data_IF_956138894409
#
_entry.id   IF_956138894409
#
_cell.length_a   1.000
_cell.length_b   1.000
_cell.length_c   1.000
_cell.angle_alpha   90.00
_cell.angle_beta   90.00
_cell.angle_gamma   90.00
#
_symmetry.space_group_name_H-M   'P 1'
#
loop_
_entity.id
_entity.type
_entity.pdbx_description
1 polymer ?
#
# COMPACT_ATOMS: atom_id res chain seq x y z
N UNK A 1 5.85 -10.07 -12.02
CA UNK A 1 7.44 -10.24 -12.36
C UNK A 1 8.48 -9.57 -11.85
N UNK A 2 8.30 -8.07 -11.80
CA UNK A 2 9.41 -7.10 -11.15
C UNK A 2 9.72 -7.74 -9.92
N UNK A 3 8.27 -8.00 -9.19
CA UNK A 3 8.77 -8.03 -7.46
C UNK A 3 9.28 -9.43 -7.78
N UNK A 4 9.44 -10.52 -8.43
CA UNK A 4 10.29 -11.37 -8.02
C UNK A 4 11.81 -11.48 -8.60
N UNK A 5 11.84 -10.77 -9.53
CA UNK A 5 13.15 -10.27 -10.08
C UNK A 5 13.91 -9.27 -8.72
N UNK A 6 12.98 -8.43 -8.03
CA UNK A 6 13.65 -7.89 -7.42
C UNK A 6 13.91 -8.64 -5.87
N UNK A 7 13.55 -9.87 -5.92
CA UNK A 7 13.71 -10.70 -5.04
C UNK A 7 14.95 -11.92 -5.37
N UNK A 8 15.01 -12.06 -6.46
CA UNK A 8 15.20 -12.99 -7.05
C UNK A 8 17.14 -13.11 -7.62
N UNK A 9 16.51 -11.79 -8.29
CA UNK A 9 18.21 -11.12 -9.23
C UNK A 9 18.02 -12.09 -10.82
N UNK A 10 16.99 -12.92 -10.70
CA UNK A 10 17.07 -13.74 -11.93
C UNK A 10 16.38 -13.08 -13.14
N UNK A 11 17.53 -12.81 -13.27
CA UNK A 11 17.42 -12.00 -15.06
C UNK A 11 16.82 -12.57 -16.40
N UNK A 12 17.25 -14.38 -16.16
CA UNK A 12 16.80 -15.06 -17.40
C UNK A 12 15.41 -15.06 -17.38
N UNK A 13 14.80 -15.17 -16.48
CA UNK A 13 13.48 -15.65 -16.21
C UNK A 13 12.45 -13.63 -16.24
N UNK A 14 13.09 -12.45 -16.29
CA UNK A 14 12.86 -11.21 -16.41
C UNK A 14 12.96 -11.35 -17.98
N UNK A 15 14.02 -11.31 -18.72
CA UNK A 15 14.17 -11.24 -20.27
C UNK A 15 13.02 -12.22 -21.10
N UNK A 16 12.98 -13.79 -20.22
CA UNK A 16 11.77 -14.35 -21.07
C UNK A 16 10.57 -13.57 -21.17
N UNK A 17 10.10 -13.40 -20.05
CA UNK A 17 9.25 -12.64 -19.57
C UNK A 17 8.90 -10.97 -20.32
N UNK A 18 9.83 -10.43 -20.56
CA UNK A 18 9.79 -8.90 -21.40
C UNK A 18 9.32 -8.96 -22.33
N UNK A 19 9.22 -9.81 -23.80
CA UNK A 19 8.04 -9.49 -24.63
C UNK A 19 6.57 -10.05 -24.07
N UNK A 20 6.25 -10.50 -23.38
CA UNK A 20 4.83 -10.34 -22.13
C UNK A 20 4.76 -9.33 -21.77
N UNK A 21 5.54 -8.76 -21.40
CA UNK A 21 5.51 -7.29 -20.51
C UNK A 21 5.24 -6.01 -21.68
N UNK A 22 5.97 -5.98 -22.77
CA UNK A 22 5.52 -5.28 -23.35
C UNK A 22 3.91 -5.56 -24.47
N UNK A 23 3.84 -6.60 -24.56
CA UNK A 23 2.13 -6.60 -25.15
C UNK A 23 1.61 -6.55 -24.31
N UNK A 24 1.61 -6.42 -22.98
CA UNK A 24 0.58 -5.78 -22.19
C UNK A 24 0.45 -4.71 -21.72
N UNK A 25 1.14 -3.39 -22.35
CA UNK A 25 1.83 -2.34 -22.32
C UNK A 25 0.70 -1.74 -23.29
N UNK A 26 1.19 -2.37 -25.02
CA UNK A 26 0.64 -2.12 -26.12
C UNK A 26 -1.26 -2.08 -25.48
N UNK A 27 -1.33 -3.23 -25.15
CA UNK A 27 -2.94 -3.42 -24.80
C UNK A 27 -3.07 -2.16 -24.16
N UNK A 28 -2.38 -1.67 -22.90
CA UNK A 28 -2.63 -0.59 -22.06
C UNK A 28 -3.07 0.67 -22.86
N UNK A 29 -2.60 1.01 -23.78
CA UNK A 29 -2.05 2.53 -24.86
C UNK A 29 -3.39 2.39 -25.09
N UNK A 30 -3.32 0.96 -26.12
CA UNK A 30 -4.84 0.50 -26.88
C UNK A 30 -6.13 0.95 -25.81
N UNK A 31 -6.33 0.95 -24.49
CA UNK A 31 -7.63 1.29 -23.34
C UNK A 31 -7.38 2.79 -23.42
N UNK A 32 -6.31 3.39 -23.03
CA UNK A 32 -6.39 4.64 -22.87
C UNK A 32 -6.28 5.28 -23.83
N UNK A 33 -6.25 4.98 -25.15
CA UNK A 33 -6.09 6.20 -26.36
C UNK A 33 -7.72 6.01 -26.55
N UNK A 34 -8.44 5.55 -25.75
CA UNK A 34 -10.35 5.24 -26.16
C UNK A 34 -10.77 6.61 -25.38
N UNK A 35 -10.29 6.72 -24.79
CA UNK A 35 -10.41 7.86 -23.25
C UNK A 35 -10.28 9.07 -23.30
N UNK A 36 -8.51 9.48 -24.08
CA UNK A 36 -8.01 10.42 -24.59
C UNK A 36 -9.02 11.04 -25.82
N UNK A 37 -10.02 10.82 -26.22
CA UNK A 37 -10.81 10.56 -27.53
C UNK A 37 -11.86 12.07 -26.77
N UNK A 38 -11.57 13.23 -27.29
CA UNK A 38 -12.41 14.20 -27.23
C UNK A 38 -14.17 13.89 -26.73
N UNK A 39 -14.23 13.13 -27.47
CA UNK A 39 -15.76 12.42 -27.66
C UNK A 39 -16.65 11.73 -27.10
N UNK A 40 -15.00 11.07 -26.16
CA UNK A 40 -15.17 10.52 -24.73
C UNK A 40 -16.26 10.53 -23.72
N UNK A 41 -17.26 10.01 -23.48
CA UNK A 41 -18.44 10.29 -22.44
C UNK A 41 -19.16 11.72 -22.79
N UNK A 42 -18.88 12.33 -23.80
CA UNK A 42 -19.31 13.19 -24.39
C UNK A 42 -21.00 13.85 -24.30
N UNK A 43 -21.62 12.76 -23.78
CA UNK A 43 -22.77 12.91 -23.43
C UNK A 43 -23.30 13.07 -21.91
N UNK A 44 -21.94 12.79 -21.10
CA UNK A 44 -22.12 12.29 -19.62
C UNK A 44 -22.54 14.25 -19.21
N UNK A 45 -22.64 14.22 -17.76
CA UNK A 45 -22.50 15.62 -17.26
C UNK A 45 -21.46 16.43 -16.73
N UNK A 46 -20.11 15.34 -16.86
CA UNK A 46 -19.08 16.07 -16.26
C UNK A 46 -18.25 14.94 -17.43
N UNK A 47 -17.77 15.01 -18.61
CA UNK A 47 -17.19 14.09 -19.20
C UNK A 47 -15.45 14.65 -18.94
N UNK A 48 -15.22 15.84 -18.10
CA UNK A 48 -13.72 15.90 -18.22
C UNK A 48 -12.95 14.60 -17.02
N UNK A 49 -14.04 14.36 -16.02
CA UNK A 49 -13.41 13.13 -14.94
C UNK A 49 -13.24 11.80 -15.76
N UNK A 50 -13.59 11.49 -16.99
CA UNK A 50 -13.15 10.40 -17.65
C UNK A 50 -11.96 10.21 -18.47
N UNK A 51 -11.89 11.28 -18.97
CA UNK A 51 -10.90 11.65 -20.02
C UNK A 51 -9.22 11.35 -19.80
N UNK A 52 -8.92 9.74 -20.54
CA UNK A 52 -7.16 9.94 -20.38
C UNK A 52 -6.88 8.83 -19.44
N UNK A 53 -8.11 8.53 -18.52
CA UNK A 53 -7.99 7.31 -17.44
C UNK A 53 -8.42 5.98 -17.85
N UNK A 54 -7.88 5.09 -17.31
CA UNK A 54 -8.84 3.71 -17.94
C UNK A 54 -10.49 4.15 -18.03
N UNK A 55 -10.51 3.37 -19.49
CA UNK A 55 -12.17 2.79 -19.21
C UNK A 55 -12.97 1.32 -18.75
N UNK A 56 -13.90 1.80 -18.44
CA UNK A 56 -15.06 0.96 -17.06
C UNK A 56 -14.81 -0.34 -17.67
N UNK A 57 -15.17 -0.94 -16.12
CA UNK A 57 -14.08 -2.08 -16.01
C UNK A 57 -15.36 -2.81 -14.88
N UNK A 58 -14.95 -4.28 -14.64
CA UNK A 58 -15.27 -5.04 -13.32
C UNK A 58 -14.21 -5.25 -12.54
N UNK A 59 -12.94 -5.19 -13.13
CA UNK A 59 -11.64 -5.51 -12.16
C UNK A 59 -11.67 -5.60 -10.97
N UNK A 60 -12.14 -4.66 -10.28
CA UNK A 60 -12.40 -4.55 -8.53
C UNK A 60 -13.24 -5.49 -8.01
N UNK A 61 -13.42 -6.51 -7.56
CA UNK A 61 -14.24 -7.10 -7.19
C UNK A 61 -15.53 -6.77 -5.92
N UNK A 62 -15.22 -5.40 -6.30
CA UNK A 62 -16.53 -4.97 -5.06
C UNK A 62 -17.61 -4.36 -6.48
N UNK A 63 -17.54 -4.28 -7.85
CA UNK A 63 -18.11 -3.84 -8.67
C UNK A 63 -19.14 -5.05 -9.60
N UNK A 64 -20.45 -4.88 -8.95
CA UNK A 64 -21.47 -5.44 -10.41
C UNK A 64 -21.73 -4.86 -11.73
N UNK A 65 -21.43 -4.33 -12.18
CA UNK A 65 -21.56 -3.26 -13.32
C UNK A 65 -19.98 -2.22 -13.81
N UNK A 66 -19.52 -2.26 -15.04
CA UNK A 66 -18.32 -1.70 -15.45
C UNK A 66 -18.81 -0.23 -14.86
N UNK A 67 -17.18 0.33 -14.03
CA UNK A 67 -17.13 1.51 -13.77
C UNK A 67 -15.83 1.98 -14.07
N UNK A 68 -15.45 3.63 -14.27
CA UNK A 68 -14.05 3.68 -14.32
C UNK A 68 -13.11 3.61 -12.71
N UNK A 69 -12.66 2.64 -12.53
CA UNK A 69 -12.12 2.10 -11.26
C UNK A 69 -10.89 2.95 -11.11
N UNK A 70 -10.48 4.06 -10.31
CA UNK A 70 -9.34 3.98 -9.79
C UNK A 70 -8.22 3.33 -9.28
N UNK A 71 -8.70 1.95 -9.14
CA UNK A 71 -8.15 0.93 -8.75
C UNK A 71 -7.09 0.44 -10.02
N UNK A 72 -7.80 0.39 -11.18
CA UNK A 72 -7.08 0.23 -12.36
C UNK A 72 -5.83 0.93 -12.63
N UNK A 73 -6.61 2.65 -12.29
CA UNK A 73 -4.97 3.60 -13.07
C UNK A 73 -4.17 3.67 -11.84
N UNK A 74 -4.45 2.97 -10.77
CA UNK A 74 -3.04 2.98 -10.07
C UNK A 74 -2.47 1.33 -10.30
N UNK A 75 -3.20 0.73 -10.47
CA UNK A 75 -2.50 -0.38 -11.20
C UNK A 75 -1.65 -0.56 -12.61
N UNK A 76 -2.60 -0.03 -13.21
CA UNK A 76 -1.34 0.80 -14.55
C UNK A 76 -0.53 1.31 -14.65
N UNK A 77 -0.26 2.61 -13.52
CA UNK A 77 0.68 3.25 -13.27
C UNK A 77 2.29 2.23 -12.88
N UNK A 78 0.96 1.76 -11.79
CA UNK A 78 2.28 0.60 -11.17
C UNK A 78 3.04 -0.51 -12.11
N UNK A 79 2.35 -0.76 -13.40
CA UNK A 79 2.98 -1.15 -14.42
C UNK A 79 3.24 -0.49 -15.31
N UNK A 80 3.37 0.61 -15.32
CA UNK A 80 4.15 1.63 -16.13
C UNK A 80 5.75 1.40 -15.79
N UNK A 81 5.74 1.59 -14.50
CA UNK A 81 6.81 1.98 -13.74
C UNK A 81 7.92 0.66 -13.69
N UNK A 82 6.78 -0.56 -13.34
CA UNK A 82 7.49 -1.77 -13.56
C UNK A 82 8.05 -1.84 -15.03
N UNK A 83 7.28 -1.67 -15.56
CA UNK A 83 7.87 -1.86 -17.43
C UNK A 83 9.09 -0.80 -17.83
N UNK A 84 8.90 0.23 -17.29
CA UNK A 84 10.37 1.24 -17.22
C UNK A 84 11.27 0.50 -16.77
N UNK A 85 11.28 0.10 -15.83
CA UNK A 85 12.09 -0.51 -14.70
C UNK A 85 13.01 -1.77 -15.90
N UNK A 86 11.92 -2.66 -16.17
CA UNK A 86 12.76 -3.94 -16.94
C UNK A 86 12.82 -3.54 -18.37
N UNK A 87 12.62 -1.92 -19.17
CA UNK A 87 13.08 -1.81 -19.96
C UNK A 87 14.74 -1.60 -19.77
N UNK A 88 14.89 -0.10 -18.89
CA UNK A 88 16.33 0.39 -18.99
C UNK A 88 17.09 -1.35 -18.45
N UNK A 89 16.42 -1.95 -17.68
CA UNK A 89 17.63 -3.49 -17.74
C UNK A 89 17.78 -4.45 -19.00
N UNK A 90 17.05 -4.07 -19.79
CA UNK A 90 16.99 -4.77 -21.08
C UNK A 90 17.80 -3.59 -21.89
N UNK A 91 18.16 -2.73 -21.89
CA UNK A 91 19.17 -1.48 -22.20
C UNK A 91 18.09 -1.12 -23.51
N UNK A 92 16.46 -1.02 -23.75
CA UNK A 92 15.69 -0.85 -24.68
C UNK A 92 15.27 1.04 -24.28
N UNK A 93 15.60 1.89 -24.73
CA UNK A 93 16.15 3.14 -24.05
C UNK A 93 14.78 3.84 -24.72
N UNK A 94 13.97 3.01 -25.76
CA UNK A 94 12.73 4.07 -26.31
C UNK A 94 11.73 3.08 -25.78
N UNK A 95 11.23 2.19 -25.33
CA UNK A 95 10.21 1.12 -24.02
C UNK A 95 10.29 2.13 -23.08
N UNK A 96 11.43 2.41 -22.30
CA UNK A 96 11.70 3.03 -21.08
C UNK A 96 11.22 4.50 -21.08
N UNK A 97 11.74 5.38 -22.43
CA UNK A 97 11.16 6.48 -22.71
C UNK A 97 9.69 6.65 -22.62
N UNK A 98 8.90 5.51 -23.47
CA UNK A 98 7.88 5.54 -23.84
C UNK A 98 7.03 5.77 -22.91
N UNK A 99 7.18 4.31 -21.65
CA UNK A 99 6.68 3.94 -20.39
C UNK A 99 6.57 5.28 -19.40
N UNK A 100 8.03 5.72 -19.57
CA UNK A 100 7.69 7.28 -18.70
C UNK A 100 6.90 8.28 -19.24
N UNK A 101 6.82 8.23 -20.42
CA UNK A 101 5.70 9.64 -21.02
C UNK A 101 4.41 8.78 -20.69
N UNK A 102 4.18 7.60 -20.96
CA UNK A 102 2.77 6.91 -20.43
C UNK A 102 2.34 6.93 -19.30
N UNK A 103 3.11 6.83 -18.46
CA UNK A 103 3.01 6.97 -16.75
C UNK A 103 2.81 8.94 -16.29
N UNK A 104 3.22 9.10 -16.91
CA UNK A 104 3.16 11.31 -16.32
C UNK A 104 2.11 11.20 -17.44
N UNK A 105 1.49 11.12 -18.40
CA UNK A 105 0.16 10.87 -18.80
C UNK A 105 -1.06 10.68 -18.28
N UNK A 106 -1.05 9.38 -18.19
CA UNK A 106 -2.02 9.08 -16.88
C UNK A 106 -1.82 8.87 -15.79
N UNK A 107 -0.89 9.49 -15.16
CA UNK A 107 -0.76 9.71 -13.49
C UNK A 107 -1.65 11.69 -13.44
N UNK A 108 -1.10 12.39 -14.38
CA UNK A 108 -2.10 13.39 -14.61
C UNK A 108 -3.56 13.81 -14.64
N UNK A 109 -3.96 12.41 -15.50
CA UNK A 109 -5.43 12.37 -16.38
C UNK A 109 -6.04 12.00 -14.57
N UNK A 110 -5.24 10.94 -13.73
CA UNK A 110 -5.74 10.52 -12.86
C UNK A 110 -6.36 11.23 -11.93
N UNK A 111 -5.03 12.51 -11.85
CA UNK A 111 -5.02 13.63 -10.66
C UNK A 111 -6.17 14.31 -11.07
N UNK A 112 -6.14 14.86 -12.52
CA UNK A 112 -7.73 15.63 -12.43
C UNK A 112 -9.07 14.99 -12.26
N UNK A 113 -8.78 13.75 -13.01
CA UNK A 113 -9.94 12.73 -12.72
C UNK A 113 -10.83 12.93 -11.30
N UNK A 114 -9.62 12.49 -10.44
CA UNK A 114 -10.11 12.39 -9.00
C UNK A 114 -11.05 13.30 -8.61
N UNK A 115 -9.54 14.97 -8.59
CA UNK A 115 -10.10 16.35 -8.57
C UNK A 115 -12.02 16.60 -9.04
N UNK A 116 -11.86 16.11 -10.18
CA UNK A 116 -13.05 16.57 -11.19
C UNK A 116 -14.55 15.64 -10.47
N UNK A 117 -14.08 14.90 -9.90
CA UNK A 117 -15.14 13.90 -9.09
C UNK A 117 -15.11 14.29 -7.93
N UNK A 118 -14.43 14.89 -7.17
CA UNK A 118 -14.56 15.43 -5.71
C UNK A 118 -15.48 16.59 -5.70
N UNK A 119 -15.28 17.32 -6.86
CA UNK A 119 -15.38 18.53 -6.71
C UNK A 119 -17.27 18.30 -7.82
N UNK A 120 -17.49 17.78 -8.46
CA UNK A 120 -18.67 17.54 -9.20
C UNK A 120 -19.56 16.71 -8.15
N UNK A 121 -19.21 15.58 -7.34
CA UNK A 121 -19.88 14.80 -6.24
C UNK A 121 -20.16 16.05 -4.79
N UNK A 122 -19.51 16.76 -4.59
CA UNK A 122 -19.50 18.09 -3.77
C UNK A 122 -18.94 16.57 -2.55
N UNK A 123 -18.39 15.99 -2.76
CA UNK A 123 -17.59 14.92 -1.53
C UNK A 123 -16.17 15.02 -1.11
N UNK A 124 -15.80 15.13 -0.03
CA UNK A 124 -15.00 15.63 0.73
C UNK A 124 -13.62 13.87 1.03
N UNK A 125 -13.86 12.99 0.45
CA UNK A 125 -13.14 12.20 0.77
C UNK A 125 -13.09 11.70 -0.65
N UNK A 126 -11.63 10.56 -0.61
CA UNK A 126 -11.30 10.09 -2.06
C UNK A 126 -12.18 9.45 -2.62
N UNK A 127 -12.92 9.06 -3.78
CA UNK A 127 -13.60 8.40 -4.33
C UNK A 127 -13.11 7.01 -4.63
N UNK A 128 -13.45 6.12 -5.20
CA UNK A 128 -12.89 4.86 -5.43
C UNK A 128 -13.16 4.77 -6.94
N UNK A 129 -14.37 5.15 -7.59
CA UNK A 129 -14.47 5.68 -9.47
C UNK A 129 -14.72 6.88 -9.41
N UNK A 130 -14.85 7.43 -10.83
CA UNK A 130 -15.10 8.51 -11.63
C UNK A 130 -16.36 8.40 -11.67
N UNK A 131 -17.35 7.24 -11.82
CA UNK A 131 -18.59 7.28 -11.71
C UNK A 131 -19.52 7.52 -11.17
N UNK A 132 -19.38 6.80 -9.85
CA UNK A 132 -19.91 6.69 -8.58
C UNK A 132 -19.75 7.85 -7.15
N UNK A 133 -18.43 8.27 -7.47
CA UNK A 133 -17.84 9.11 -6.08
C UNK A 133 -17.87 8.37 -4.66
N UNK A 134 -17.92 6.60 -4.86
CA UNK A 134 -18.16 5.87 -4.08
C UNK A 134 -17.08 5.67 -3.15
N UNK A 135 -17.42 5.51 -1.43
CA UNK A 135 -16.46 5.27 -0.59
C UNK A 135 -15.99 3.75 -0.69
N UNK A 136 -15.03 3.56 -1.17
CA UNK A 136 -14.16 2.33 -0.78
C UNK A 136 -12.62 2.53 -0.91
N UNK A 137 -12.22 2.70 0.55
CA UNK A 137 -10.95 3.14 1.21
C UNK A 137 -9.81 2.18 0.54
N UNK A 138 -10.88 0.78 0.54
CA UNK A 138 -9.95 -0.07 0.00
C UNK A 138 -8.69 -0.55 -1.38
N UNK A 139 -9.73 0.35 -2.11
CA UNK A 139 -9.46 0.38 -3.75
C UNK A 139 -8.79 1.41 -4.00
N UNK A 140 -8.64 2.43 -2.70
CA UNK A 140 -7.95 3.81 -2.55
C UNK A 140 -6.12 3.00 -2.30
N UNK A 141 -6.40 2.29 -0.96
CA UNK A 141 -5.02 1.93 -0.18
C UNK A 141 -3.62 1.40 -1.04
N UNK A 142 -4.11 0.68 -2.07
CA UNK A 142 -3.35 0.32 -2.98
C UNK A 142 -2.20 1.68 -4.05
N UNK A 143 -3.03 2.76 -3.80
CA UNK A 143 -2.07 3.81 -4.00
C UNK A 143 -0.91 4.00 -3.10
N UNK A 144 -1.13 3.89 -1.99
CA UNK A 144 0.08 3.94 -1.27
C UNK A 144 1.24 2.78 -1.20
N UNK A 145 0.47 1.51 -1.20
CA UNK A 145 1.30 0.01 -0.98
C UNK A 145 0.53 -0.87 -1.96
N UNK A 146 1.25 -1.56 -3.28
CA UNK A 146 2.10 -1.60 -3.86
C UNK A 146 2.52 -0.39 -4.74
N UNK A 147 1.91 0.45 -5.05
CA UNK A 147 1.63 1.20 -6.21
C UNK A 147 2.49 2.67 -6.05
N UNK A 148 2.92 3.07 -4.93
CA UNK A 148 3.34 4.31 -4.16
C UNK A 148 2.49 5.73 -4.92
N UNK A 149 1.47 6.01 -5.15
CA UNK A 149 1.63 7.21 -5.85
C UNK A 149 0.56 8.11 -4.67
N UNK A 150 0.42 7.74 -3.55
CA UNK A 150 0.00 8.37 -2.60
C UNK A 150 -0.24 10.03 -2.66
N UNK A 151 1.31 10.93 -3.03
CA UNK A 151 1.36 11.42 -3.55
C UNK A 151 0.36 12.50 -4.36
N UNK A 152 0.04 11.86 -5.10
CA UNK A 152 -0.88 12.30 -6.56
C UNK A 152 -2.32 12.64 -5.98
N UNK A 153 -2.73 12.47 -4.19
CA UNK A 153 -4.25 12.26 -3.55
C UNK A 153 -4.10 13.87 -3.07
N UNK A 154 -5.38 14.69 -3.03
CA UNK A 154 -5.42 15.93 -2.25
C UNK A 154 -5.37 15.03 -0.93
N UNK A 155 -4.58 15.97 0.18
CA UNK A 155 -3.96 15.08 1.74
C UNK A 155 -5.22 15.34 2.46
N UNK A 156 -5.96 16.45 2.33
CA UNK A 156 -7.11 16.46 3.21
C UNK A 156 -8.49 15.41 2.50
N UNK A 157 -8.52 15.17 1.93
CA UNK A 157 -9.47 14.18 1.21
C UNK A 157 -9.05 12.80 1.94
N UNK A 158 -7.75 12.08 1.80
CA UNK A 158 -7.23 11.07 2.26
C UNK A 158 -7.37 11.05 3.80
N UNK A 159 -6.52 12.10 4.23
CA UNK A 159 -7.19 12.40 5.53
C UNK A 159 -8.55 11.65 6.57
N UNK A 160 -9.58 12.40 5.72
CA UNK A 160 -11.41 12.12 5.78
C UNK A 160 -11.63 11.03 5.46
N UNK A 161 -11.04 10.08 4.38
CA UNK A 161 -11.68 8.87 4.33
C UNK A 161 -10.74 7.96 4.92
N UNK A 162 -9.49 8.11 5.65
CA UNK A 162 -9.52 7.52 6.39
C UNK A 162 -9.60 7.41 8.17
N UNK A 163 -10.36 8.70 8.51
CA UNK A 163 -10.45 8.97 9.65
C UNK A 163 -12.31 8.15 9.73
N UNK A 164 -12.80 8.32 8.50
CA UNK A 164 -14.23 7.66 8.47
C UNK A 164 -14.26 6.60 8.06
N UNK A 165 -13.09 5.90 7.63
CA UNK A 165 -12.89 4.27 7.43
C UNK A 165 -13.12 3.72 8.81
N UNK A 166 -12.05 3.93 9.73
CA UNK A 166 -11.53 3.83 10.91
C UNK A 166 -12.77 3.59 12.01
N UNK A 167 -13.71 5.05 12.07
CA UNK A 167 -14.75 5.37 12.62
C UNK A 167 -16.10 4.18 12.45
N UNK A 168 -15.84 4.15 10.96
CA UNK A 168 -16.59 2.96 10.43
C UNK A 168 -16.74 1.76 10.88
N UNK A 169 -15.15 1.08 10.63
CA UNK A 169 -14.39 -0.34 11.18
C UNK A 169 -14.64 -0.47 12.46
N UNK A 170 -14.68 0.30 13.72
CA UNK A 170 -14.50 0.52 15.01
C UNK A 170 -15.90 -0.04 15.77
N UNK A 171 -17.16 0.81 14.93
CA UNK A 171 -18.46 -0.29 14.79
C UNK A 171 -18.40 -1.65 14.61
N UNK A 172 -18.33 -2.05 13.69
CA UNK A 172 -18.19 -3.69 13.43
C UNK A 172 -17.94 -4.27 14.27
N UNK A 173 -16.83 -3.87 15.46
CA UNK A 173 -16.16 -4.65 16.44
C UNK A 173 -17.29 -5.28 17.59
N UNK A 174 -18.21 -4.17 17.53
CA UNK A 174 -19.64 -4.27 18.85
C UNK A 174 -20.18 -5.65 18.73
N UNK A 175 -20.45 -6.44 19.47
CA UNK A 175 -21.78 -7.36 19.72
C UNK A 175 -22.64 -7.20 19.39
N UNK A 176 -22.96 -8.35 18.58
CA UNK A 176 -24.54 -8.19 17.36
C UNK A 176 -24.54 -7.17 16.29
N UNK A 177 -23.59 -7.11 15.75
CA UNK A 177 -23.25 -6.25 14.37
C UNK A 177 -23.73 -7.65 13.29
N UNK A 178 -24.48 -6.69 12.25
CA UNK A 178 -25.29 -7.67 11.31
C UNK A 178 -25.24 -7.14 10.15
N UNK A 179 -23.41 -7.52 9.73
CA UNK A 179 -23.16 -7.55 8.25
C UNK A 179 -22.39 -8.39 8.11
N UNK A 180 -21.42 -7.88 6.62
CA UNK A 180 -20.63 -8.45 5.86
C UNK A 180 -19.22 -7.27 6.05
N UNK A 181 -17.70 -7.69 6.10
CA UNK A 181 -17.02 -7.54 5.15
C UNK A 181 -15.89 -8.40 4.77
N UNK A 182 -15.15 -7.91 3.91
CA UNK A 182 -14.18 -8.52 3.35
C UNK A 182 -12.61 -8.61 3.96
N UNK A 183 -12.17 -9.38 4.44
CA UNK A 183 -10.73 -9.00 5.11
C UNK A 183 -9.87 -8.69 4.28
N UNK A 184 -9.68 -8.76 3.22
CA UNK A 184 -8.98 -7.70 2.13
C UNK A 184 -8.71 -6.37 2.48
N UNK A 185 -9.36 -5.85 3.25
CA UNK A 185 -9.35 -4.49 3.98
C UNK A 185 -7.91 -4.61 4.96
N UNK A 186 -7.16 -5.59 4.95
CA UNK A 186 -5.67 -5.62 5.34
C UNK A 186 -5.11 -5.26 4.61
N UNK A 187 -5.45 -5.01 3.24
CA UNK A 187 -4.81 -4.13 3.08
C UNK A 187 -4.48 -2.15 3.03
N UNK A 188 -5.64 -1.73 3.88
CA UNK A 188 -5.71 -0.82 4.81
C UNK A 188 -4.39 -0.36 5.98
N UNK A 189 -3.80 -1.65 6.16
CA UNK A 189 -3.10 -1.27 7.40
C UNK A 189 -2.29 -0.42 6.82
N UNK A 190 -1.58 -0.77 5.56
CA UNK A 190 -0.42 -0.56 4.91
C UNK A 190 -0.65 1.13 4.91
N UNK A 191 -1.87 1.58 4.73
CA UNK A 191 -1.81 3.13 4.29
C UNK A 191 -1.66 3.62 5.35
N UNK A 192 -2.89 3.03 6.70
CA UNK A 192 -2.85 3.54 8.39
C UNK A 192 -1.58 4.03 8.54
N UNK A 193 -0.31 2.91 8.38
CA UNK A 193 0.83 2.59 8.57
C UNK A 193 2.15 4.21 8.17
N UNK A 194 1.37 3.97 6.68
CA UNK A 194 2.14 5.40 6.34
C UNK A 194 1.86 6.49 6.53
N UNK A 195 0.25 7.00 7.32
CA UNK A 195 -0.51 7.94 7.31
C UNK A 195 -0.19 8.55 8.91
N UNK A 196 0.69 7.55 9.62
CA UNK A 196 0.77 7.65 11.01
C UNK A 196 -0.46 7.28 12.13
N UNK A 197 -1.37 6.59 11.23
CA UNK A 197 -2.55 6.14 12.06
C UNK A 197 -2.08 4.86 12.59
N UNK A 198 -1.26 4.58 13.72
CA UNK A 198 -0.66 3.46 14.06
C UNK A 198 -1.62 2.88 15.24
N UNK A 199 -2.63 3.42 16.12
CA UNK A 199 -3.26 2.62 16.62
C UNK A 199 -4.45 1.91 16.14
N UNK A 200 -5.02 2.79 14.64
CA UNK A 200 -5.67 2.31 14.02
C UNK A 200 -5.65 0.92 13.05
N UNK A 201 -4.08 1.19 12.79
CA UNK A 201 -3.59 0.26 12.35
C UNK A 201 -4.12 -1.40 12.67
N UNK A 202 -3.37 -1.16 14.26
CA UNK A 202 -3.60 -2.20 15.10
C UNK A 202 -4.70 -2.59 15.37
N UNK A 203 -5.58 -2.06 15.83
CA UNK A 203 -7.08 -1.93 15.59
C UNK A 203 -7.54 -3.20 14.82
N UNK A 204 -7.20 -2.48 13.43
CA UNK A 204 -7.75 -3.02 11.80
C UNK A 204 -7.30 -4.35 12.14
N UNK A 205 -5.89 -4.34 12.35
CA UNK A 205 -4.96 -5.66 11.84
C UNK A 205 -5.84 -7.09 13.25
N UNK A 206 -6.09 -6.44 14.57
CA UNK A 206 -6.84 -7.34 15.62
C UNK A 206 -8.36 -7.34 14.91
N UNK A 207 -9.17 -6.89 14.08
CA UNK A 207 -10.54 -6.57 13.95
C UNK A 207 -10.62 -8.19 12.75
N UNK A 208 -9.50 -7.66 11.50
CA UNK A 208 -9.27 -9.03 10.74
C UNK A 208 -8.82 -10.14 11.40
N UNK A 209 -8.07 -10.61 12.44
CA UNK A 209 -7.66 -11.64 12.97
C UNK A 209 -8.92 -12.21 13.99
N UNK A 210 -9.46 -11.25 14.33
CA UNK A 210 -11.41 -11.89 15.03
C UNK A 210 -11.68 -12.57 14.11
N UNK A 211 -11.67 -12.22 13.23
CA UNK A 211 -12.95 -12.95 11.42
C UNK A 211 -12.27 -14.22 10.73
N UNK A 212 -11.01 -14.83 11.44
CA UNK A 212 -10.87 -15.96 11.64
C UNK A 212 -11.73 -17.52 11.67
N UNK A 213 -11.95 -18.18 11.05
CA UNK A 213 -12.58 -19.02 10.80
C UNK A 213 -12.44 -20.39 9.84
N UNK A 214 -12.27 -21.34 10.54
CA UNK A 214 -12.16 -21.64 11.88
C UNK A 214 -10.93 -21.19 12.11
N UNK A 215 -11.04 -21.03 13.54
CA UNK A 215 -10.08 -20.23 14.04
C UNK A 215 -8.87 -20.84 14.43
N UNK A 216 -8.93 -22.25 14.82
CA UNK A 216 -7.73 -23.23 14.58
C UNK A 216 -6.75 -23.56 13.40
N UNK A 217 -7.42 -23.17 12.50
CA UNK A 217 -5.94 -23.25 11.38
C UNK A 217 -6.06 -21.95 10.59
N UNK A 218 -6.27 -21.02 11.62
CA UNK A 218 -5.80 -19.28 11.19
C UNK A 218 -5.85 -19.16 9.58
N UNK A 219 -7.71 -20.16 9.42
CA UNK A 219 -8.34 -19.36 8.03
C UNK A 219 -8.60 -18.32 8.03
N UNK A 220 -8.88 -17.66 6.70
CA UNK A 220 -10.09 -16.92 6.35
C UNK A 220 -10.78 -17.24 5.38
N UNK A 221 -11.87 -16.50 5.09
CA UNK A 221 -12.90 -16.55 4.09
C UNK A 221 -13.05 -14.83 3.32
N UNK A 222 -13.04 -15.29 1.86
CA UNK A 222 -13.26 -13.85 0.95
C UNK A 222 -14.34 -12.74 2.19
N UNK A 223 -15.24 -13.16 2.35
CA UNK A 223 -16.25 -12.81 2.97
C UNK A 223 -16.61 -13.00 4.15
N UNK A 224 -16.47 -12.18 5.27
CA UNK A 224 -16.75 -12.68 6.95
C UNK A 224 -18.03 -11.58 7.36
N UNK A 225 -18.67 -12.64 7.81
CA UNK A 225 -20.38 -12.24 7.78
C UNK A 225 -20.25 -11.92 10.08
N UNK A 226 -20.82 -11.18 10.25
CA UNK A 226 -21.19 -10.48 11.69
C UNK A 226 -21.76 -11.85 12.22
N UNK A 227 -22.61 -12.74 11.51
CA UNK A 227 -23.67 -13.98 11.88
C UNK A 227 -22.79 -15.03 11.57
N UNK A 228 -21.70 -15.71 12.06
CA UNK A 228 -21.15 -16.68 11.46
C UNK A 228 -21.94 -18.14 11.16
N UNK A 229 -23.15 -18.23 11.68
CA UNK A 229 -24.30 -19.21 11.31
C UNK A 229 -25.26 -18.58 10.00
N UNK A 230 -25.09 -17.48 9.65
CA UNK A 230 -25.66 -17.68 7.96
C UNK A 230 -25.57 -17.81 7.28
N UNK A 231 -26.03 -18.90 6.13
CA UNK A 231 -26.18 -19.52 5.08
C UNK A 231 -25.81 -18.05 3.71
N UNK A 232 -24.73 -17.65 3.50
CA UNK A 232 -24.50 -16.51 2.82
C UNK A 232 -22.89 -17.30 2.26
N UNK A 233 -22.88 -16.13 0.96
CA UNK A 233 -21.68 -16.36 0.01
C UNK A 233 -20.46 -16.18 1.27
N UNK A 234 -19.60 -17.11 1.14
CA UNK A 234 -18.10 -16.57 2.12
C UNK A 234 -17.03 -16.29 1.01
N UNK A 235 -16.98 -16.90 -0.58
CA UNK A 235 -15.74 -17.35 -1.21
C UNK A 235 -15.03 -18.85 -0.91
N UNK A 236 -14.35 -18.97 -1.72
CA UNK A 236 -13.26 -20.23 -0.98
C UNK A 236 -12.41 -19.65 0.58
N UNK A 237 -12.52 -20.74 1.05
CA UNK A 237 -11.55 -21.13 2.39
C UNK A 237 -10.66 -22.21 2.32
N UNK A 238 -9.46 -21.85 2.66
CA UNK A 238 -8.90 -20.58 3.31
C UNK A 238 -8.85 -19.50 1.66
N UNK A 239 -8.91 -18.31 1.68
CA UNK A 239 -8.40 -17.35 0.88
C UNK A 239 -7.47 -17.19 0.63
N UNK A 240 -6.56 -17.39 0.03
CA UNK A 240 -5.32 -17.31 -0.22
C UNK A 240 -4.69 -15.68 -0.35
N UNK A 241 -4.87 -15.01 -1.22
CA UNK A 241 -5.12 -13.85 -1.39
C UNK A 241 -5.14 -12.77 -0.37
N UNK A 242 -6.24 -13.36 0.71
CA UNK A 242 -6.45 -12.37 2.16
C UNK A 242 -5.23 -12.80 3.07
N UNK A 243 -4.90 -14.09 3.30
CA UNK A 243 -3.26 -15.00 3.75
C UNK A 243 -2.31 -14.14 3.65
N UNK A 244 -2.00 -14.12 2.04
CA UNK A 244 -1.60 -13.06 1.66
C UNK A 244 -1.33 -12.04 1.79
N UNK A 245 -2.14 -10.90 1.89
CA UNK A 245 -2.09 -9.60 1.83
C UNK A 245 -2.23 -9.10 3.80
N UNK A 246 -2.61 -9.99 4.51
CA UNK A 246 -2.09 -9.78 6.05
C UNK A 246 -0.84 -10.19 6.13
N UNK A 247 -0.49 -10.93 5.70
CA UNK A 247 1.32 -11.58 5.96
C UNK A 247 2.29 -9.87 5.41
N UNK A 248 1.58 -9.72 4.41
CA UNK A 248 2.29 -8.36 3.60
C UNK A 248 1.80 -7.00 4.48
N UNK A 249 0.86 -6.79 4.91
CA UNK A 249 0.70 -5.79 5.81
C UNK A 249 1.35 -5.80 7.32
N UNK A 250 1.51 -7.21 7.90
CA UNK A 250 1.86 -7.60 9.18
C UNK A 250 3.65 -7.30 9.18
N UNK A 251 4.51 -7.81 7.89
CA UNK A 251 5.41 -7.82 7.32
C UNK A 251 6.14 -6.21 7.13
N UNK A 252 5.23 -5.57 6.24
CA UNK A 252 5.21 -4.23 6.13
C UNK A 252 5.14 -3.51 7.63
N UNK A 253 4.01 -3.68 8.32
CA UNK A 253 4.73 -3.08 10.19
C UNK A 253 5.80 -3.09 10.26
N UNK A 254 6.84 -3.93 10.80
CA UNK A 254 8.17 -4.11 10.30
C UNK A 254 9.16 -3.94 9.59
N UNK A 255 8.84 -3.51 8.57
CA UNK A 255 9.80 -3.00 7.16
C UNK A 255 9.26 -2.78 6.04
N UNK A 256 9.09 -1.90 5.54
CA UNK A 256 8.44 -1.29 4.19
C UNK A 256 9.13 -0.34 3.41
N UNK A 257 9.29 -1.75 2.31
CA UNK A 257 9.87 -0.71 1.10
C UNK A 257 9.12 0.09 -0.01
N UNK A 258 9.91 1.77 0.14
CA UNK A 258 9.19 2.42 -0.46
C UNK A 258 10.42 2.96 -1.60
N UNK A 259 9.96 3.54 -2.81
CA UNK A 259 11.30 3.00 -3.80
C UNK A 259 12.32 2.67 -3.57
N UNK A 260 13.23 3.67 -3.38
CA UNK A 260 14.38 3.10 -2.62
C UNK A 260 14.79 2.94 -1.32
N UNK A 261 13.89 3.08 -0.20
CA UNK A 261 14.19 3.24 0.94
C UNK A 261 13.90 2.30 1.87
N UNK A 262 14.77 1.80 2.74
CA UNK A 262 13.40 0.87 3.82
C UNK A 262 13.13 1.80 4.96
N UNK A 263 11.77 1.31 5.29
CA UNK A 263 10.90 1.84 6.59
C UNK A 263 10.79 0.96 7.50
N UNK A 264 11.99 1.28 8.53
CA UNK A 264 11.50 0.36 9.83
C UNK A 264 10.64 0.85 10.85
N UNK A 265 9.82 -0.09 11.65
CA UNK A 265 8.81 -0.23 12.69
C UNK A 265 7.66 0.97 11.91
N UNK A 266 7.34 0.86 10.86
CA UNK A 266 6.55 1.78 10.09
C UNK A 266 5.18 1.73 10.57
N UNK A 267 4.95 0.79 11.34
CA UNK A 267 3.49 0.43 12.12
C UNK A 267 3.58 -0.50 13.22
N UNK A 268 4.96 -0.70 13.79
CA UNK A 268 4.93 -1.70 15.31
C UNK A 268 4.46 -0.78 16.11
N UNK A 269 3.39 -1.10 17.03
CA UNK A 269 2.34 -1.05 18.58
C UNK A 269 3.26 -0.43 18.87
N UNK A 270 3.37 0.25 20.23
CA UNK A 270 4.60 0.96 21.39
C UNK A 270 4.24 -0.81 21.98
N UNK A 271 3.62 -1.73 22.28
CA UNK A 271 2.99 -2.50 23.28
C UNK A 271 4.02 -3.41 22.86
N UNK A 272 4.10 -3.76 21.65
CA UNK A 272 5.04 -5.22 21.04
C UNK A 272 6.72 -4.45 21.51
N UNK A 273 6.98 -3.45 20.94
CA UNK A 273 8.43 -2.94 21.79
C UNK A 273 8.49 -2.99 23.22
N UNK A 274 7.60 -2.95 23.62
CA UNK A 274 7.88 -3.02 25.46
C UNK A 274 7.57 -4.54 26.07
N UNK A 275 7.10 -5.38 24.97
CA UNK A 275 7.25 -6.54 25.54
C UNK A 275 8.58 -7.45 26.17
N UNK A 276 8.53 -8.14 26.73
CA UNK A 276 9.66 -9.32 27.06
C UNK A 276 10.62 -9.49 26.06
N UNK A 277 10.01 -9.78 24.66
CA UNK A 277 11.01 -10.03 23.50
C UNK A 277 11.07 -8.94 22.54
N UNK A 278 10.83 -7.70 22.99
CA UNK A 278 10.74 -6.66 21.94
C UNK A 278 10.15 -6.65 20.56
N UNK A 279 10.62 -6.71 19.02
CA UNK A 279 10.48 -7.00 17.59
C UNK A 279 11.76 -7.26 17.29
N UNK A 280 11.59 -8.12 16.77
CA UNK A 280 12.78 -9.35 16.14
C UNK A 280 12.45 -9.87 14.80
N UNK A 281 12.99 -9.47 13.77
CA UNK A 281 13.29 -10.47 12.69
C UNK A 281 14.48 -11.11 12.26
N UNK A 282 14.71 -12.39 11.45
CA UNK A 282 15.88 -13.19 11.13
C UNK A 282 15.79 -12.80 10.03
N UNK A 283 17.01 -12.47 8.63
CA UNK A 283 16.84 -12.89 7.71
C UNK A 283 15.87 -12.95 7.00
N UNK A 284 15.14 -11.77 7.19
CA UNK A 284 13.66 -11.08 6.58
C UNK A 284 14.24 -10.84 4.92
N UNK A 285 13.62 -11.39 4.21
CA UNK A 285 14.17 -10.72 2.17
C UNK A 285 13.44 -9.26 2.52
N UNK A 286 14.06 -8.66 1.69
CA UNK A 286 13.73 -7.28 1.02
C UNK A 286 14.34 -7.04 0.11
N UNK A 287 13.24 -5.88 -0.79
CA UNK A 287 14.33 -5.60 -2.29
C UNK A 287 15.49 -5.21 -2.28
N UNK A 288 16.04 -4.91 -1.02
CA UNK A 288 17.39 -4.70 -0.81
C UNK A 288 18.39 -5.56 -0.19
N UNK A 289 18.09 -6.62 -0.11
CA UNK A 289 18.72 -7.73 0.66
C UNK A 289 18.19 -8.18 1.93
N UNK A 290 18.60 -8.96 3.10
CA UNK A 290 18.30 -9.66 3.87
C UNK A 290 18.64 -9.12 4.75
N UNK A 291 17.18 -8.44 5.65
CA UNK A 291 17.29 -7.92 6.82
C UNK A 291 17.55 -8.76 8.47
N UNK A 292 18.73 -8.70 8.98
CA UNK A 292 18.02 -8.80 10.99
C UNK A 292 18.42 -7.81 11.54
N UNK A 293 16.97 -7.60 12.18
CA UNK A 293 16.84 -6.66 13.42
C UNK A 293 15.85 -6.75 14.53
N UNK A 294 16.42 -6.33 15.65
CA UNK A 294 15.94 -6.31 17.21
C UNK A 294 15.43 -5.23 17.80
N UNK A 295 14.28 -4.75 18.34
CA UNK A 295 14.07 -3.60 18.62
C UNK A 295 13.33 -3.42 19.59
N UNK A 296 13.52 -2.85 20.67
CA UNK A 296 12.96 -2.71 22.48
C UNK A 296 12.86 -1.26 22.85
N UNK A 297 11.66 -1.20 23.32
CA UNK A 297 11.48 -0.25 24.09
C UNK A 297 11.52 -0.35 25.24
N UNK A 298 12.51 0.15 26.45
CA UNK A 298 12.83 -0.11 28.03
C UNK A 298 12.46 1.53 28.18
N UNK A 299 11.84 1.82 29.17
CA UNK A 299 11.10 2.59 29.92
C UNK A 299 11.00 3.89 28.93
N UNK A 300 11.82 5.03 28.69
CA UNK A 300 11.51 6.28 28.01
C UNK A 300 12.72 5.65 26.85
N UNK A 301 13.51 4.75 26.52
CA UNK A 301 14.84 4.83 25.43
C UNK A 301 14.50 3.40 24.83
N UNK A 302 14.21 3.81 23.39
CA UNK A 302 13.68 2.76 22.38
C UNK A 302 15.50 2.23 21.53
N UNK A 303 15.83 1.16 21.49
CA UNK A 303 17.08 0.66 20.94
C UNK A 303 16.64 -0.13 19.94
N UNK A 304 17.08 0.14 18.41
CA UNK A 304 17.07 -0.38 17.53
C UNK A 304 18.63 -1.23 16.95
N UNK A 305 18.57 -2.94 17.30
CA UNK A 305 20.05 -2.97 16.43
C UNK A 305 19.48 -3.02 14.95
N UNK A 306 20.60 -3.63 14.19
CA UNK A 306 20.23 -3.83 12.57
C UNK A 306 21.52 -4.20 11.76
N UNK A 307 21.36 -5.41 11.50
CA UNK A 307 22.46 -6.61 11.14
C UNK A 307 21.63 -7.05 9.77
N UNK A 308 22.97 -7.73 8.74
CA UNK A 308 22.98 -8.61 7.88
C UNK A 308 23.04 -7.89 6.63
N UNK A 309 23.02 -8.51 5.35
CA UNK A 309 23.44 -7.95 4.19
C UNK A 309 22.05 -7.37 3.05
N UNK A 310 21.82 -5.69 3.84
CA UNK A 310 20.73 -5.14 3.23
C UNK A 310 21.49 -3.89 3.28
N UNK A 311 20.98 -3.59 1.71
CA UNK A 311 21.69 -2.01 1.12
C UNK A 311 20.73 -1.18 0.50
N UNK A 312 20.00 -0.92 0.82
CA UNK A 312 18.81 0.52 0.44
C UNK A 312 19.25 1.34 -0.15
N UNK A 313 19.36 1.64 -1.83
CA UNK A 313 20.03 2.76 -2.08
C UNK A 313 19.33 4.46 -1.34
N UNK A 314 18.32 4.47 -1.29
CA UNK A 314 18.07 6.13 -0.15
C UNK A 314 18.10 5.92 1.08
N UNK A 315 19.10 4.83 1.26
CA UNK A 315 18.92 4.37 3.01
C UNK A 315 17.97 4.01 3.85
N UNK A 316 17.82 4.11 4.92
CA UNK A 316 16.92 3.65 6.01
C UNK A 316 16.11 4.72 6.52
N UNK A 317 14.58 4.49 6.93
CA UNK A 317 14.31 5.46 7.69
C UNK A 317 13.68 4.46 8.78
N UNK A 318 14.14 5.10 10.37
CA UNK A 318 13.02 4.55 11.60
C UNK A 318 12.42 4.83 12.04
N UNK A 319 10.53 4.64 12.14
CA UNK A 319 9.37 5.50 13.13
C UNK A 319 9.45 5.95 14.15
N UNK A 320 9.23 6.62 14.30
CA UNK A 320 9.16 6.63 16.58
C UNK A 320 7.62 5.84 16.50
N UNK A 321 7.45 4.78 17.38
CA UNK A 321 6.54 4.01 17.83
C UNK A 321 5.69 5.40 18.21
N UNK A 322 6.05 6.31 19.49
CA UNK A 322 5.37 7.49 19.55
C UNK A 322 4.98 8.80 19.13
N UNK A 323 5.74 9.56 19.98
CA UNK A 323 5.94 10.94 19.80
C UNK A 323 7.60 11.18 19.09
N UNK A 324 7.92 12.56 18.94
CA UNK A 324 9.53 13.23 18.96
C UNK A 324 9.98 12.78 19.52
N UNK A 325 11.39 12.11 19.66
CA UNK A 325 12.45 11.76 20.88
C UNK A 325 12.69 12.87 21.11
N UNK A 326 13.38 13.44 22.64
CA UNK A 326 14.74 14.50 22.80
C UNK A 326 16.12 14.54 21.93
N UNK A 327 16.39 13.04 22.19
CA UNK A 327 17.57 12.58 21.43
C UNK A 327 17.70 11.58 20.73
N UNK A 328 18.20 11.25 19.57
CA UNK A 328 18.88 10.40 18.83
C UNK A 328 20.18 9.82 19.04
N UNK A 329 20.52 8.77 18.96
CA UNK A 329 21.98 8.02 19.08
C UNK A 329 22.09 7.38 17.65
N UNK A 330 22.80 7.24 16.64
CA UNK A 330 23.61 6.47 15.60
C UNK A 330 24.93 6.32 15.77
N UNK A 331 24.99 4.86 15.98
CA UNK A 331 26.54 4.05 16.26
C UNK A 331 27.20 4.93 16.91
N UNK A 332 27.01 5.41 18.19
CA UNK A 332 27.69 5.84 19.23
C UNK A 332 27.45 7.27 18.86
N UNK A 333 27.06 7.72 18.44
CA UNK A 333 27.10 9.30 17.73
C UNK A 333 25.56 10.13 17.48
N UNK A 334 25.77 11.43 18.21
CA UNK A 334 24.61 12.20 18.50
C UNK A 334 23.88 11.95 16.64
N UNK A 335 22.68 12.16 16.75
CA UNK A 335 22.01 12.21 15.18
C UNK A 335 21.09 13.50 15.02
N UNK A 336 21.38 14.10 14.26
CA UNK A 336 20.06 15.33 14.20
C UNK A 336 19.45 15.58 12.96
N UNK A 337 19.67 14.40 11.90
CA UNK A 337 18.83 14.33 10.96
C UNK A 337 17.35 13.46 11.19
N UNK A 338 16.75 13.92 12.06
CA UNK A 338 15.10 13.54 12.20
C UNK A 338 14.17 14.19 12.90
N UNK A 339 12.91 13.75 12.66
CA UNK A 339 11.88 14.54 12.79
C UNK A 339 10.41 14.11 13.80
N UNK A 340 9.23 14.79 13.80
CA UNK A 340 8.44 13.98 14.59
C UNK A 340 7.98 12.94 13.33
N UNK A 341 8.12 11.84 12.37
CA UNK A 341 7.66 11.07 11.69
C UNK A 341 8.92 10.00 12.32
N UNK A 342 10.42 10.48 12.20
CA UNK A 342 11.53 9.09 12.26
C UNK A 342 12.64 9.81 11.75
N UNK A 343 13.46 8.59 12.36
CA UNK A 343 14.83 8.92 12.10
C UNK A 343 15.74 9.11 10.51
N UNK A 344 15.76 9.78 9.84
CA UNK A 344 16.63 9.00 8.21
C UNK A 344 18.02 9.22 8.21
N UNK A 345 18.51 8.47 7.64
CA UNK A 345 19.82 8.01 7.73
C UNK A 345 20.24 7.20 6.02
N UNK A 346 21.33 8.09 5.65
CA UNK A 346 21.61 7.41 4.67
C UNK A 346 22.12 6.02 4.16
N UNK A 347 22.67 5.30 5.20
CA UNK A 347 23.14 4.21 5.38
C UNK A 347 22.20 3.34 6.57
N UNK A 348 22.69 1.81 6.40
CA UNK A 348 22.26 0.93 7.56
C UNK A 348 23.25 1.33 8.73
N UNK A 349 22.62 1.99 9.60
CA UNK A 349 23.43 1.77 11.09
C UNK A 349 23.33 0.53 11.42
N UNK A 350 24.55 0.04 12.47
CA UNK A 350 24.21 -0.72 13.45
C UNK A 350 23.59 -0.86 14.56
N UNK A 351 23.13 0.23 15.33
CA UNK A 351 22.35 0.55 16.30
C UNK A 351 21.81 2.10 16.31
N UNK A 352 20.28 2.38 16.71
CA UNK A 352 19.92 3.57 16.82
C UNK A 352 19.29 3.45 18.14
N UNK A 353 19.55 4.23 18.16
CA UNK A 353 18.94 4.99 20.27
C UNK A 353 18.27 5.93 20.07
N UNK A 354 17.04 5.90 20.62
CA UNK A 354 16.09 6.95 20.90
C UNK A 354 15.79 7.70 22.13
N UNK A 355 15.73 8.68 22.84
CA UNK A 355 15.05 8.86 24.42
C UNK A 355 13.96 9.83 24.20
N UNK A 356 13.04 10.06 24.83
CA UNK A 356 11.84 10.58 25.25
C UNK A 356 12.09 11.82 26.21
#
# INVERSE_FOLDING_TARGET
>A
MMEYYRFTGDRQTLEACYPAMRRAMKYLEKLLSRTRSPDYMRGSRFPERFRGILPPSISHEGYSSPVHSYWDDFWALRGLKDFRAAAIMMENQDDAAWAGRQYELLRSALSNSIRATVETAGIDYIPASADNADFDPSSVSIAFFPCEEQDLLPTAAVARLYRRYCAESEKRTHPGWKGAYTPYEARNINALCLLGMRSEALALLRFLLAGRHPFEWNAFAEVVHGDKRRGAYIGDLPHTWVGAALVTAVRNMVAMEQGKRLILLAGIPEEWLRSRGGVAVSNLPTRFGHLTMDAHLKGYTLKVTISGDVHPPAGVMIRWPIEKPSQVIVDGENWSNFDASGCYLSQVPKEVTAYW
#
